data_IF_648708418865
#
_entry.id   IF_648708418865
#
_cell.length_a   1.000
_cell.length_b   1.000
_cell.length_c   1.000
_cell.angle_alpha   90.00
_cell.angle_beta   90.00
_cell.angle_gamma   90.00
#
_symmetry.space_group_name_H-M   'P 1'
#
loop_
_entity.id
_entity.type
_entity.pdbx_description
1 polymer ?
#
# COMPACT_ATOMS: atom_id res chain seq x y z
N UNK A 1 5.46 -28.17 -47.16
CA UNK A 1 5.45 -26.87 -46.59
C UNK A 1 4.92 -27.27 -44.65
N UNK A 2 5.81 -28.77 -44.05
CA UNK A 2 4.93 -29.00 -42.85
C UNK A 2 6.03 -28.69 -41.85
N UNK A 3 6.90 -28.01 -42.02
CA UNK A 3 8.17 -27.64 -40.38
C UNK A 3 7.79 -26.60 -39.85
N UNK A 4 7.00 -25.94 -40.86
CA UNK A 4 6.66 -24.21 -40.09
C UNK A 4 5.53 -24.50 -39.27
N UNK A 5 5.11 -25.19 -39.26
CA UNK A 5 3.55 -25.37 -38.10
C UNK A 5 4.07 -26.05 -36.75
N UNK A 6 4.93 -26.88 -37.18
CA UNK A 6 5.68 -27.80 -35.91
C UNK A 6 6.29 -26.87 -35.60
N UNK A 7 7.34 -26.14 -36.07
CA UNK A 7 7.94 -25.18 -35.06
C UNK A 7 7.39 -23.99 -34.29
N UNK A 8 5.99 -23.22 -35.26
CA UNK A 8 5.36 -22.35 -34.81
C UNK A 8 4.74 -22.78 -33.24
N UNK A 9 4.55 -24.15 -33.33
CA UNK A 9 3.41 -25.01 -32.46
C UNK A 9 4.23 -24.88 -30.60
N UNK A 10 5.76 -25.37 -31.27
CA UNK A 10 6.58 -25.34 -30.41
C UNK A 10 7.09 -24.16 -29.77
N UNK A 11 7.12 -22.74 -30.45
CA UNK A 11 7.68 -21.82 -30.13
C UNK A 11 6.06 -21.05 -28.58
N UNK A 12 4.81 -21.46 -29.53
CA UNK A 12 3.53 -21.20 -28.60
C UNK A 12 3.38 -21.99 -27.58
N UNK A 13 3.81 -23.33 -26.96
CA UNK A 13 3.92 -24.09 -26.12
C UNK A 13 5.15 -23.88 -25.09
N UNK A 14 6.20 -23.02 -25.63
CA UNK A 14 7.13 -22.56 -24.49
C UNK A 14 7.06 -21.55 -24.25
N UNK A 15 6.73 -20.55 -24.73
CA UNK A 15 6.16 -18.98 -24.30
C UNK A 15 4.96 -19.21 -23.63
N UNK A 16 3.63 -20.20 -23.97
CA UNK A 16 2.66 -20.21 -22.45
C UNK A 16 3.35 -21.03 -21.52
N UNK A 17 4.39 -22.20 -21.34
CA UNK A 17 4.67 -22.27 -20.33
C UNK A 17 5.28 -20.97 -19.34
N UNK A 18 6.08 -20.44 -20.02
CA UNK A 18 7.06 -19.57 -19.34
C UNK A 18 5.99 -18.28 -19.04
N UNK A 19 4.62 -17.78 -19.49
CA UNK A 19 3.72 -16.84 -19.09
C UNK A 19 3.12 -17.60 -17.44
N UNK A 20 2.96 -18.97 -18.42
CA UNK A 20 2.14 -19.50 -16.91
C UNK A 20 3.25 -19.77 -15.51
N UNK A 21 4.85 -19.93 -15.76
CA UNK A 21 5.66 -19.87 -14.80
C UNK A 21 5.85 -18.83 -13.75
N UNK A 22 5.43 -17.55 -14.78
CA UNK A 22 5.72 -15.92 -14.49
C UNK A 22 4.24 -15.74 -13.74
N UNK A 23 3.15 -15.92 -14.41
CA UNK A 23 2.05 -15.98 -13.30
C UNK A 23 1.92 -16.52 -12.29
N UNK A 24 2.42 -17.56 -11.48
CA UNK A 24 2.44 -18.24 -10.61
C UNK A 24 3.46 -18.11 -9.51
N UNK A 25 4.82 -17.84 -9.85
CA UNK A 25 5.65 -17.27 -9.62
C UNK A 25 5.96 -16.06 -9.15
N UNK A 26 5.99 -15.50 -9.79
CA UNK A 26 6.59 -13.98 -10.35
C UNK A 26 5.67 -12.92 -9.81
N UNK A 27 4.33 -13.09 -10.32
CA UNK A 27 2.97 -12.41 -10.51
C UNK A 27 2.98 -12.15 -8.66
N UNK A 28 2.66 -12.95 -7.68
CA UNK A 28 2.87 -13.39 -6.36
C UNK A 28 4.07 -12.59 -5.32
N UNK A 29 4.57 -12.60 -6.26
CA UNK A 29 6.05 -11.64 -5.79
C UNK A 29 5.68 -10.15 -5.47
N UNK A 30 5.14 -10.05 -6.54
CA UNK A 30 4.85 -8.37 -6.93
C UNK A 30 3.57 -8.13 -6.16
N UNK A 31 2.96 -8.58 -6.20
CA UNK A 31 1.66 -8.66 -5.28
C UNK A 31 2.06 -8.37 -3.78
N UNK A 32 2.83 -8.57 -3.33
CA UNK A 32 3.17 -8.79 -2.02
C UNK A 32 3.81 -7.16 -1.69
N UNK A 33 4.81 -6.82 -2.67
CA UNK A 33 5.52 -5.25 -2.84
C UNK A 33 4.31 -4.25 -2.94
N UNK A 34 3.54 -4.42 -3.67
CA UNK A 34 2.24 -3.49 -4.32
C UNK A 34 1.01 -3.21 -3.58
N UNK A 35 0.58 -4.68 -2.69
CA UNK A 35 -0.30 -4.78 -2.07
C UNK A 35 -0.51 -4.11 -0.98
N UNK A 36 -1.62 -3.05 -0.41
CA UNK A 36 -2.30 -2.30 0.42
C UNK A 36 -2.26 -3.31 1.62
N UNK A 37 -2.59 -4.54 0.89
CA UNK A 37 -3.27 -5.45 2.25
C UNK A 37 -2.61 -5.91 3.39
N UNK A 38 -1.03 -6.39 3.29
CA UNK A 38 0.03 -6.12 4.70
C UNK A 38 -0.01 -5.47 5.54
N UNK A 39 0.21 -3.83 5.27
CA UNK A 39 -0.36 -2.83 6.11
C UNK A 39 -1.58 -2.46 6.57
N UNK A 40 -2.54 -2.62 5.77
CA UNK A 40 -3.88 -3.09 6.30
C UNK A 40 -4.13 -3.79 7.32
N UNK A 41 -3.10 -5.15 7.45
CA UNK A 41 -3.76 -6.05 8.87
C UNK A 41 -2.92 -5.89 9.64
N UNK A 42 -1.34 -4.94 9.51
CA UNK A 42 -1.07 -3.85 10.50
C UNK A 42 -2.01 -3.13 11.19
N UNK A 43 -2.38 -2.04 10.63
CA UNK A 43 -3.27 -1.00 11.26
C UNK A 43 -4.63 -1.96 12.09
N UNK A 44 -5.53 -2.68 10.88
CA UNK A 44 -6.31 -3.31 11.71
C UNK A 44 -5.66 -4.16 13.16
N UNK A 45 -4.80 -4.64 13.20
CA UNK A 45 -4.00 -5.48 14.49
C UNK A 45 -4.27 -4.22 16.11
N UNK A 46 -3.67 -3.60 15.07
CA UNK A 46 -2.90 -2.47 16.36
C UNK A 46 -4.24 -1.36 16.95
N UNK A 47 -5.21 -0.91 15.50
CA UNK A 47 -5.84 0.15 15.85
C UNK A 47 -7.24 -0.41 16.84
N UNK A 48 -7.53 -0.07 17.95
CA UNK A 48 -8.59 -0.20 18.86
C UNK A 48 -9.88 0.17 17.45
N UNK A 49 -11.40 -0.65 18.37
CA UNK A 49 -12.39 -0.32 17.77
C UNK A 49 -13.11 0.99 18.06
N UNK A 50 -13.04 2.02 16.65
CA UNK A 50 -13.89 3.58 17.09
C UNK A 50 -12.28 4.51 17.09
N UNK A 51 -11.60 4.27 17.28
CA UNK A 51 -9.94 4.84 16.87
C UNK A 51 -10.21 5.30 15.16
N UNK A 52 -10.00 6.81 15.04
CA UNK A 52 -9.96 7.14 13.46
C UNK A 52 -8.64 7.09 13.00
N UNK A 53 -8.60 6.88 11.73
CA UNK A 53 -7.44 6.85 10.54
C UNK A 53 -7.70 7.35 9.45
N UNK A 54 -6.56 8.14 8.85
CA UNK A 54 -6.67 9.35 8.22
C UNK A 54 -5.28 8.56 6.75
N UNK A 55 -5.81 8.68 5.62
CA UNK A 55 -4.62 8.95 4.73
C UNK A 55 -4.26 10.12 4.01
N UNK A 56 -3.03 10.07 3.64
CA UNK A 56 -2.11 11.40 3.19
C UNK A 56 -1.29 11.02 1.84
N UNK A 57 -1.10 11.71 0.77
CA UNK A 57 -1.79 12.79 0.49
C UNK A 57 -3.37 12.58 0.58
N UNK A 58 -3.72 11.63 -0.61
CA UNK A 58 -4.77 11.45 -0.90
C UNK A 58 -5.93 9.95 -0.22
N UNK A 59 -7.10 9.75 -0.42
CA UNK A 59 -7.62 8.42 -0.62
C UNK A 59 -7.32 7.42 -1.25
N UNK A 60 -6.46 6.33 -0.79
CA UNK A 60 -6.81 4.98 -1.52
C UNK A 60 -7.76 3.75 -1.03
N UNK A 61 -8.36 3.88 -2.27
CA UNK A 61 -9.28 2.70 -2.04
C UNK A 61 -9.21 1.49 -1.57
N UNK A 62 -7.95 1.17 -2.00
CA UNK A 62 -7.86 -0.34 -1.68
C UNK A 62 -7.33 -0.29 0.06
N UNK A 63 -6.91 0.30 0.75
CA UNK A 63 -6.76 0.34 2.45
C UNK A 63 -8.27 0.51 2.47
N UNK A 64 -9.30 0.96 2.37
CA UNK A 64 -10.31 1.28 3.04
C UNK A 64 -11.49 -0.22 1.99
N UNK A 65 -11.16 -1.23 1.01
CA UNK A 65 -11.45 -2.25 1.00
C UNK A 65 -10.81 -3.12 2.27
N UNK A 66 -9.63 -3.10 1.91
CA UNK A 66 -9.16 -4.33 2.92
C UNK A 66 -9.26 -3.99 4.48
N UNK A 67 -9.28 -2.77 5.01
CA UNK A 67 -10.06 -2.58 6.39
C UNK A 67 -10.85 -2.40 6.67
N UNK A 68 -12.00 -2.39 5.87
CA UNK A 68 -13.57 -2.42 5.75
C UNK A 68 -14.33 -1.02 6.24
N UNK A 69 -13.40 -0.12 6.77
CA UNK A 69 -13.29 1.25 7.36
C UNK A 69 -13.66 2.43 6.49
N UNK A 70 -13.82 3.41 7.31
CA UNK A 70 -13.97 4.56 6.31
C UNK A 70 -12.80 5.17 6.97
N UNK A 71 -11.85 6.28 6.23
CA UNK A 71 -10.46 7.06 6.70
C UNK A 71 -11.08 8.11 6.07
N UNK A 72 -10.51 9.19 7.06
CA UNK A 72 -10.45 10.75 7.01
C UNK A 72 -9.48 11.40 5.70
N UNK A 73 -10.02 11.79 4.63
CA UNK A 73 -9.01 12.15 3.51
C UNK A 73 -8.36 13.04 3.96
N UNK A 74 -6.74 13.54 3.92
CA UNK A 74 -5.69 14.28 4.09
C UNK A 74 -5.27 14.48 3.43
N UNK A 75 -5.75 15.31 2.44
CA UNK A 75 -5.24 16.09 1.06
C UNK A 75 -4.46 17.03 1.33
N UNK A 76 -4.79 17.99 2.18
CA UNK A 76 -3.27 18.74 2.76
C UNK A 76 -3.02 18.91 3.41
N UNK A 77 -1.37 19.46 3.97
CA UNK A 77 -0.56 19.71 5.13
C UNK A 77 -1.55 19.61 6.21
N UNK A 78 -2.25 21.25 5.88
CA UNK A 78 -3.22 21.43 7.30
C UNK A 78 -3.40 20.65 7.80
N UNK A 79 -4.72 20.05 6.72
CA UNK A 79 -5.60 19.01 7.36
C UNK A 79 -4.68 17.44 7.96
N UNK A 80 -3.53 17.24 8.00
CA UNK A 80 -2.58 16.02 8.24
C UNK A 80 -2.24 16.98 9.59
N UNK A 81 -1.93 18.17 9.57
CA UNK A 81 -1.21 18.58 11.00
C UNK A 81 -2.28 18.99 12.32
N UNK A 82 -3.81 19.13 11.20
CA UNK A 82 -4.86 19.16 12.59
C UNK A 82 -5.38 17.83 12.44
N UNK A 83 -5.48 16.38 11.82
CA UNK A 83 -5.74 15.36 12.54
C UNK A 83 -4.75 14.92 13.46
N UNK A 84 -4.09 15.42 13.03
CA UNK A 84 -2.28 14.63 14.18
C UNK A 84 -2.61 15.26 15.77
N UNK A 85 -3.18 16.35 15.64
CA UNK A 85 -3.36 17.04 17.35
C UNK A 85 -4.81 16.80 17.08
N UNK A 86 -5.57 16.06 17.17
CA UNK A 86 -6.90 15.74 16.92
C UNK A 86 -6.62 15.03 18.49
N UNK A 87 -7.80 15.41 19.45
CA UNK A 87 -7.63 14.67 20.96
C UNK A 87 -7.96 13.27 20.53
N UNK A 88 -7.18 12.05 21.55
CA UNK A 88 -7.67 10.84 21.58
C UNK A 88 -6.51 10.46 20.37
N UNK A 89 -6.23 9.07 20.21
CA UNK A 89 -5.22 8.22 19.33
C UNK A 89 -5.78 8.29 18.06
N UNK A 90 -5.11 8.89 16.77
CA UNK A 90 -5.58 8.47 15.46
C UNK A 90 -4.43 7.77 14.93
N UNK A 91 -4.45 7.17 13.49
CA UNK A 91 -3.98 6.96 13.26
C UNK A 91 -3.88 7.45 11.76
N UNK A 92 -2.61 7.04 10.99
CA UNK A 92 -2.18 8.04 9.65
C UNK A 92 -1.66 6.97 8.96
N UNK A 93 -1.69 6.43 7.95
CA UNK A 93 -1.52 5.91 6.42
C UNK A 93 -0.88 7.18 5.65
N UNK A 94 0.65 7.07 5.70
CA UNK A 94 1.15 8.36 4.86
C UNK A 94 2.07 7.69 3.63
N UNK A 95 1.73 8.22 2.37
CA UNK A 95 2.80 8.04 1.58
C UNK A 95 4.27 9.02 1.83
N UNK A 96 5.32 8.58 1.95
CA UNK A 96 6.62 8.61 2.32
C UNK A 96 7.09 9.98 1.92
N UNK A 97 7.31 9.46 0.72
CA UNK A 97 7.89 10.90 -0.32
C UNK A 97 6.98 12.22 0.26
N UNK A 98 6.04 11.82 0.17
CA UNK A 98 4.82 13.11 0.26
C UNK A 98 5.16 14.08 2.21
N UNK A 99 5.01 12.70 2.93
CA UNK A 99 5.58 12.92 4.33
C UNK A 99 6.79 13.90 4.26
N UNK A 100 8.12 13.20 3.62
CA UNK A 100 9.34 13.66 3.25
C UNK A 100 9.57 15.37 2.90
N UNK A 101 8.44 15.93 2.39
CA UNK A 101 8.57 16.93 1.73
C UNK A 101 8.11 17.87 3.03
N UNK A 102 7.35 17.51 4.09
CA UNK A 102 6.71 18.47 5.59
C UNK A 102 7.96 19.24 5.92
N UNK A 103 7.78 20.46 6.27
CA UNK A 103 8.82 21.45 6.79
C UNK A 103 7.98 22.04 8.06
N UNK A 104 8.02 21.77 9.28
CA UNK A 104 8.66 21.21 9.87
C UNK A 104 8.09 19.60 9.73
N UNK A 105 8.70 18.44 9.66
CA UNK A 105 8.54 16.79 10.32
C UNK A 105 7.76 16.79 11.05
N UNK A 106 6.36 15.95 10.86
CA UNK A 106 5.24 15.23 11.53
C UNK A 106 6.16 14.59 12.77
N UNK A 107 5.90 14.74 13.82
CA UNK A 107 6.50 14.18 14.83
C UNK A 107 5.24 13.14 15.48
N UNK A 108 4.88 11.91 14.68
CA UNK A 108 4.30 10.64 15.34
C UNK A 108 4.92 9.57 15.31
N UNK A 109 5.11 8.63 15.90
CA UNK A 109 5.85 7.66 16.17
C UNK A 109 5.55 6.72 14.81
N UNK A 110 6.23 6.33 14.09
CA UNK A 110 6.11 5.05 13.13
C UNK A 110 5.93 3.62 13.75
N UNK A 111 5.03 2.96 12.99
CA UNK A 111 4.54 1.62 13.56
C UNK A 111 5.14 0.74 12.83
N UNK A 112 4.66 1.08 11.54
CA UNK A 112 5.39 0.09 10.42
C UNK A 112 5.34 1.01 9.08
N UNK A 113 6.18 0.32 8.47
CA UNK A 113 6.75 0.84 7.03
C UNK A 113 6.45 -0.63 5.93
N UNK A 114 5.66 0.23 4.58
CA UNK A 114 5.98 -0.61 3.84
C UNK A 114 7.41 -0.94 2.70
N UNK A 115 7.25 -2.09 2.48
CA UNK A 115 8.93 -2.62 1.57
C UNK A 115 9.20 -2.18 0.59
N UNK A 116 8.38 -1.25 0.03
CA UNK A 116 7.97 -0.41 -1.55
C UNK A 116 9.19 1.09 -1.21
N UNK A 117 10.46 0.90 -1.31
CA UNK A 117 11.37 1.80 -1.77
C UNK A 117 10.20 3.26 -1.73
N UNK A 118 9.71 3.12 -3.32
CA UNK A 118 9.56 4.29 -3.98
C UNK A 118 8.46 4.87 -4.17
N UNK A 119 7.25 4.36 -3.28
CA UNK A 119 5.78 4.36 -3.37
C UNK A 119 5.41 4.11 -1.86
N UNK A 120 6.24 3.61 -0.83
CA UNK A 120 5.22 2.62 0.16
C UNK A 120 4.56 3.46 0.93
N UNK A 121 3.73 3.17 1.92
CA UNK A 121 3.04 3.76 3.09
C UNK A 121 4.06 3.76 4.23
N UNK A 122 3.65 5.03 5.12
CA UNK A 122 4.07 4.60 6.37
C UNK A 122 2.97 4.66 7.46
N UNK A 123 2.65 3.49 8.59
CA UNK A 123 1.64 3.82 9.52
C UNK A 123 2.10 4.49 10.73
N UNK A 124 1.81 6.16 10.96
CA UNK A 124 2.08 6.79 11.92
C UNK A 124 0.92 6.24 13.11
N UNK A 125 1.43 6.79 14.40
CA UNK A 125 0.40 6.93 15.52
C UNK A 125 0.64 8.28 16.44
N UNK A 126 -0.09 8.82 17.18
CA UNK A 126 0.12 9.48 18.31
C UNK A 126 1.04 8.31 19.36
N UNK A 127 1.86 9.40 20.36
CA UNK A 127 2.67 8.56 21.55
C UNK A 127 1.02 8.38 22.83
#
# INVERSE_FOLDING_TARGET
MLGGATAAAGLAAGTSLVMLAAAFFLFPRFDAVKSARPMSQVLLRQMKSGEPYGIYPRLDSTFLIYTGRFAVELDSEEKLRAFARSPGRVWILAQRDDLAKLDPPLHLREVARDPDPKGGYLLLTQE
#
